data_IF_892389499005
#
_entry.id   IF_892389499005
#
_cell.length_a   1.000
_cell.length_b   1.000
_cell.length_c   1.000
_cell.angle_alpha   90.00
_cell.angle_beta   90.00
_cell.angle_gamma   90.00
#
_symmetry.space_group_name_H-M   'P 1'
#
loop_
_entity.id
_entity.type
_entity.pdbx_description
1 polymer ?
#
# COMPACT_ATOMS: atom_id res chain seq x y z
N UNK A 1 65.68 -54.05 -2.49
CA UNK A 1 64.80 -55.06 -2.58
C UNK A 1 63.43 -54.50 -2.00
N UNK A 2 63.35 -53.26 -1.24
CA UNK A 2 62.36 -52.57 -0.07
C UNK A 2 61.65 -51.37 -1.02
N UNK A 3 62.00 -50.73 -2.09
CA UNK A 3 61.42 -49.72 -2.69
C UNK A 3 60.48 -50.15 -3.40
N UNK A 4 60.75 -51.84 -4.56
CA UNK A 4 59.81 -51.65 -5.66
C UNK A 4 58.33 -52.34 -5.17
N UNK A 5 58.23 -52.34 -3.90
CA UNK A 5 57.13 -52.98 -3.06
C UNK A 5 56.38 -51.97 -2.55
N UNK A 6 56.94 -50.41 -2.26
CA UNK A 6 55.95 -49.51 -1.64
C UNK A 6 55.29 -48.43 -3.06
N UNK A 7 55.60 -48.79 -4.16
CA UNK A 7 55.24 -48.18 -5.42
C UNK A 7 54.30 -48.94 -5.97
N UNK A 8 53.63 -50.40 -6.03
CA UNK A 8 53.01 -50.96 -6.43
C UNK A 8 51.68 -50.64 -5.85
N UNK A 9 51.39 -50.71 -4.04
CA UNK A 9 50.71 -50.13 -3.21
C UNK A 9 49.93 -49.06 -3.49
N UNK A 10 50.88 -48.12 -3.77
CA UNK A 10 50.02 -47.11 -4.01
C UNK A 10 49.40 -46.91 -5.22
N UNK A 11 49.71 -47.66 -6.44
CA UNK A 11 49.14 -47.56 -7.56
C UNK A 11 47.73 -48.29 -7.71
N UNK A 12 47.77 -49.19 -6.90
CA UNK A 12 46.52 -50.64 -6.07
C UNK A 12 45.05 -49.43 -5.58
N UNK A 13 45.40 -48.67 -4.80
CA UNK A 13 45.38 -47.70 -4.47
C UNK A 13 44.55 -46.76 -4.70
N UNK A 14 44.83 -46.37 -5.80
CA UNK A 14 44.57 -45.10 -6.60
C UNK A 14 43.57 -45.53 -7.83
N UNK A 15 44.13 -46.67 -8.30
CA UNK A 15 42.89 -47.34 -9.54
C UNK A 15 42.06 -48.11 -9.03
N UNK A 16 41.87 -48.36 -7.71
CA UNK A 16 40.59 -49.04 -7.02
C UNK A 16 39.62 -47.47 -6.17
N UNK A 17 40.47 -46.22 -5.95
CA UNK A 17 39.59 -45.18 -5.97
C UNK A 17 39.39 -44.65 -6.70
N UNK A 18 39.56 -44.94 -8.27
CA UNK A 18 39.08 -43.80 -9.59
C UNK A 18 37.73 -45.15 -10.00
N UNK A 19 38.16 -46.27 -9.93
CA UNK A 19 36.90 -47.38 -9.82
C UNK A 19 35.70 -47.27 -9.16
N UNK A 20 35.56 -46.63 -7.57
CA UNK A 20 34.97 -46.61 -7.31
C UNK A 20 33.93 -44.95 -7.36
N UNK A 21 35.00 -44.09 -7.76
CA UNK A 21 34.60 -42.59 -8.42
C UNK A 21 33.65 -42.99 -9.66
N UNK A 22 34.40 -43.92 -10.66
CA UNK A 22 33.64 -43.89 -11.87
C UNK A 22 31.96 -44.81 -11.88
N UNK A 23 32.25 -45.65 -10.44
CA UNK A 23 31.39 -46.09 -10.34
C UNK A 23 29.76 -45.00 -9.44
N UNK A 24 30.29 -44.33 -9.03
CA UNK A 24 29.62 -43.63 -8.47
C UNK A 24 29.05 -42.02 -9.21
N UNK A 25 29.93 -42.13 -10.22
CA UNK A 25 29.31 -41.09 -11.44
C UNK A 25 28.83 -41.45 -12.29
N UNK A 26 29.01 -42.95 -12.63
CA UNK A 26 27.58 -43.80 -13.45
C UNK A 26 26.57 -43.94 -12.78
N UNK A 27 26.40 -43.95 -11.41
CA UNK A 27 25.34 -43.83 -10.42
C UNK A 27 24.21 -42.87 -10.33
N UNK A 28 25.27 -41.69 -10.37
CA UNK A 28 24.38 -40.30 -10.22
C UNK A 28 24.22 -40.23 -11.90
N UNK A 29 24.97 -40.33 -12.66
CA UNK A 29 24.38 -39.76 -13.87
C UNK A 29 23.28 -40.81 -14.29
N UNK A 30 23.01 -41.87 -14.10
CA UNK A 30 21.56 -43.11 -13.82
C UNK A 30 20.72 -42.14 -13.40
N UNK A 31 20.95 -41.99 -12.16
CA UNK A 31 19.81 -41.66 -11.25
C UNK A 31 19.19 -40.31 -11.93
N UNK A 32 20.38 -38.91 -12.37
CA UNK A 32 19.62 -37.69 -13.11
C UNK A 32 18.96 -37.88 -14.28
N UNK A 33 19.30 -39.01 -15.18
CA UNK A 33 18.47 -39.49 -16.20
C UNK A 33 17.42 -40.14 -15.93
N UNK A 34 17.10 -41.06 -14.87
CA UNK A 34 15.90 -41.50 -14.47
C UNK A 34 15.09 -40.45 -14.03
N UNK A 35 15.83 -39.61 -12.91
CA UNK A 35 14.91 -38.45 -12.91
C UNK A 35 14.44 -37.29 -13.73
N UNK A 36 15.22 -37.20 -14.69
CA UNK A 36 14.98 -36.04 -16.31
C UNK A 36 13.89 -36.90 -16.62
N UNK A 37 13.60 -38.34 -16.82
CA UNK A 37 12.70 -38.82 -17.07
C UNK A 37 11.14 -39.28 -17.00
N UNK A 38 11.83 -39.17 -15.54
CA UNK A 38 10.24 -38.77 -14.52
C UNK A 38 9.71 -37.71 -14.56
N UNK A 39 10.33 -36.77 -14.48
CA UNK A 39 10.35 -34.88 -14.75
C UNK A 39 9.46 -34.94 -16.24
N UNK A 40 10.07 -35.56 -17.04
CA UNK A 40 9.22 -35.58 -18.62
C UNK A 40 7.96 -36.17 -18.77
N UNK A 41 8.10 -37.47 -17.80
CA UNK A 41 6.84 -37.89 -17.57
C UNK A 41 5.62 -37.25 -16.70
N UNK A 42 5.92 -36.49 -15.96
CA UNK A 42 4.34 -35.13 -15.74
C UNK A 42 4.79 -34.60 -16.33
N UNK A 43 5.06 -34.27 -17.98
CA UNK A 43 4.42 -32.90 -18.53
C UNK A 43 3.38 -33.77 -19.26
N UNK A 44 2.35 -33.85 -17.91
CA UNK A 44 1.01 -34.11 -18.65
C UNK A 44 0.94 -33.40 -20.08
N UNK A 45 0.88 -34.03 -21.59
CA UNK A 45 0.11 -33.43 -22.30
C UNK A 45 -0.99 -33.06 -21.87
N UNK A 46 -1.50 -31.91 -21.48
CA UNK A 46 -2.87 -31.28 -21.41
C UNK A 46 -3.22 -31.06 -22.80
N UNK A 47 -4.23 -32.17 -23.08
CA UNK A 47 -4.99 -32.72 -23.93
C UNK A 47 -5.84 -31.72 -24.11
N UNK A 48 -5.71 -30.56 -25.38
CA UNK A 48 -6.36 -29.33 -25.32
C UNK A 48 -7.46 -29.62 -25.25
N UNK A 49 -9.05 -29.57 -24.47
CA UNK A 49 -9.92 -29.91 -24.83
C UNK A 49 -10.52 -29.18 -25.67
N UNK A 50 -11.10 -29.86 -26.79
CA UNK A 50 -12.48 -28.96 -27.87
C UNK A 50 -13.12 -28.34 -27.14
N UNK A 51 -13.40 -28.20 -25.60
CA UNK A 51 -14.49 -27.48 -25.21
C UNK A 51 -14.37 -25.96 -24.80
N UNK A 52 -14.76 -24.76 -25.34
CA UNK A 52 -14.64 -23.54 -25.65
C UNK A 52 -14.24 -23.49 -24.04
N UNK A 53 -13.32 -22.30 -24.31
CA UNK A 53 -12.98 -20.86 -23.41
C UNK A 53 -13.49 -20.45 -23.24
N UNK A 54 -14.14 -19.99 -21.76
CA UNK A 54 -14.80 -18.93 -21.44
C UNK A 54 -13.82 -18.11 -19.80
N UNK A 55 -12.78 -17.28 -20.14
CA UNK A 55 -12.04 -16.35 -19.23
C UNK A 55 -12.97 -15.69 -18.44
N UNK A 56 -13.05 -15.43 -17.04
CA UNK A 56 -14.23 -14.73 -15.94
C UNK A 56 -13.09 -13.81 -15.57
N UNK A 57 -13.06 -12.31 -15.43
CA UNK A 57 -12.40 -11.60 -14.77
C UNK A 57 -13.46 -10.81 -13.62
N UNK A 58 -13.21 -10.56 -12.31
CA UNK A 58 -14.28 -10.05 -11.55
C UNK A 58 -13.31 -8.60 -11.01
N UNK A 59 -14.09 -7.71 -11.39
CA UNK A 59 -13.70 -5.86 -10.96
C UNK A 59 -14.78 -5.73 -9.56
N UNK A 60 -14.69 -6.06 -8.21
CA UNK A 60 -15.37 -4.99 -7.51
C UNK A 60 -14.44 -4.21 -6.77
N UNK A 61 -14.22 -3.36 -7.64
CA UNK A 61 -13.32 -1.84 -6.94
C UNK A 61 -13.14 -0.62 -7.90
N UNK A 62 -12.96 0.58 -7.39
CA UNK A 62 -13.49 1.68 -7.80
C UNK A 62 -12.37 1.52 -9.49
N UNK A 63 -12.90 2.30 -10.62
CA UNK A 63 -11.61 2.14 -11.61
C UNK A 63 -10.70 3.29 -11.72
N UNK A 64 -9.65 2.48 -11.68
CA UNK A 64 -8.33 3.13 -10.71
C UNK A 64 -7.39 2.48 -11.63
N UNK A 65 -5.83 2.94 -12.21
CA UNK A 65 -4.89 2.48 -12.91
C UNK A 65 -4.39 0.80 -12.90
N UNK A 66 -4.52 0.57 -11.64
CA UNK A 66 -4.46 -1.09 -11.70
C UNK A 66 -4.83 -2.12 -12.31
N UNK A 67 -6.51 -1.40 -12.42
CA UNK A 67 -7.46 -2.11 -13.03
C UNK A 67 -7.47 -2.39 -14.62
N UNK A 68 -7.08 -1.17 -14.99
CA UNK A 68 -6.67 -1.27 -16.55
C UNK A 68 -5.78 -2.17 -17.29
N UNK A 69 -4.41 -2.44 -16.08
CA UNK A 69 -3.46 -3.68 -16.57
C UNK A 69 -4.44 -4.83 -16.03
N UNK A 70 -4.82 -4.60 -15.32
CA UNK A 70 -5.58 -5.82 -15.07
C UNK A 70 -6.40 -6.66 -16.28
N UNK A 71 -7.74 -6.02 -16.37
CA UNK A 71 -8.42 -5.91 -18.09
C UNK A 71 -7.63 -5.76 -18.96
N UNK A 72 -6.33 -5.33 -19.28
CA UNK A 72 -5.43 -5.78 -20.38
C UNK A 72 -4.60 -6.91 -20.49
N UNK A 73 -4.34 -7.39 -19.45
CA UNK A 73 -3.29 -8.72 -19.12
C UNK A 73 -5.09 -10.15 -19.74
N UNK A 74 -6.15 -9.33 -18.99
CA UNK A 74 -7.21 -10.69 -19.39
C UNK A 74 -7.22 -10.52 -20.88
N UNK A 75 -7.57 -9.51 -21.15
CA UNK A 75 -7.38 -9.41 -22.81
C UNK A 75 -6.74 -10.45 -23.62
N UNK A 76 -5.33 -9.69 -23.33
CA UNK A 76 -3.76 -10.65 -23.84
C UNK A 76 -4.16 -12.10 -23.38
N UNK A 77 -4.55 -12.49 -22.19
CA UNK A 77 -4.25 -13.61 -22.21
C UNK A 77 -5.56 -14.42 -22.40
N UNK A 78 -6.82 -13.73 -22.94
CA UNK A 78 -8.15 -14.58 -23.60
C UNK A 78 -7.27 -14.30 -25.10
N UNK A 79 -6.56 -13.83 -25.60
CA UNK A 79 -6.11 -13.61 -27.29
C UNK A 79 -4.81 -15.38 -27.52
N UNK A 80 -4.19 -15.35 -26.06
CA UNK A 80 -2.90 -15.93 -26.24
C UNK A 80 -3.53 -17.92 -26.23
N UNK A 81 -4.85 -17.68 -25.44
CA UNK A 81 -5.43 -18.91 -25.05
C UNK A 81 -6.54 -18.97 -26.28
N UNK A 82 -6.63 -18.16 -26.70
CA UNK A 82 -7.71 -18.77 -28.14
C UNK A 82 -9.33 -18.70 -27.19
N UNK A 83 -9.44 -17.58 -26.28
CA UNK A 83 -10.83 -18.03 -25.54
C UNK A 83 -11.96 -17.59 -26.41
N UNK A 84 -13.30 -18.59 -26.60
CA UNK A 84 -14.53 -17.60 -26.62
C UNK A 84 -14.80 -16.62 -26.70
N UNK A 85 -14.61 -16.39 -24.97
CA UNK A 85 -14.95 -15.49 -25.09
C UNK A 85 -14.42 -14.66 -23.07
N UNK A 86 -14.36 -13.72 -23.28
CA UNK A 86 -13.65 -12.90 -21.83
C UNK A 86 -14.82 -12.30 -21.26
N UNK A 87 -15.77 -13.00 -19.98
CA UNK A 87 -16.54 -12.50 -19.31
C UNK A 87 -16.10 -11.11 -18.15
N UNK A 88 -16.05 -9.93 -18.23
CA UNK A 88 -15.84 -8.80 -17.24
C UNK A 88 -16.67 -8.48 -16.13
N UNK A 89 -17.09 -9.54 -15.50
CA UNK A 89 -17.69 -9.39 -13.92
C UNK A 89 -17.84 -7.79 -13.28
N UNK A 90 -18.71 -6.87 -13.43
CA UNK A 90 -18.34 -5.78 -12.99
C UNK A 90 -19.20 -5.22 -11.77
N UNK A 91 -18.86 -4.64 -10.76
CA UNK A 91 -19.60 -4.03 -9.92
C UNK A 91 -18.73 -3.19 -9.19
N UNK A 92 -19.05 -2.01 -9.38
CA UNK A 92 -18.36 -0.60 -9.44
C UNK A 92 -19.14 0.62 -9.11
N UNK A 93 -19.19 1.47 -8.20
CA UNK A 93 -19.41 3.05 -8.18
C UNK A 93 -18.85 3.98 -9.15
N UNK A 94 -17.93 3.39 -9.60
CA UNK A 94 -17.34 4.42 -11.10
C UNK A 94 -15.32 4.37 -11.04
N UNK A 95 -15.30 5.71 -10.50
CA UNK A 95 -13.61 6.04 -10.68
C UNK A 95 -12.70 6.81 -11.75
N UNK A 96 -11.89 6.59 -12.15
CA UNK A 96 -10.85 7.49 -12.69
C UNK A 96 -11.90 7.72 -14.39
N UNK A 97 -11.84 8.73 -14.99
CA UNK A 97 -12.40 8.87 -16.02
C UNK A 97 -11.53 8.54 -17.32
N UNK A 98 -9.91 9.40 -17.04
CA UNK A 98 -8.70 8.57 -17.65
C UNK A 98 -8.54 7.19 -18.29
N UNK A 99 -9.00 6.19 -17.04
CA UNK A 99 -8.47 5.21 -16.74
C UNK A 99 -9.68 4.30 -17.81
N UNK A 100 -10.85 5.19 -17.44
CA UNK A 100 -12.50 4.47 -17.93
C UNK A 100 -12.23 4.63 -19.55
N UNK A 101 -11.71 5.25 -20.12
CA UNK A 101 -11.23 5.67 -21.63
C UNK A 101 -10.42 4.75 -21.59
N UNK A 102 -9.10 4.16 -21.38
CA UNK A 102 -8.54 3.84 -21.39
C UNK A 102 -8.61 1.94 -21.77
N UNK A 103 -9.60 1.59 -20.87
CA UNK A 103 -10.42 0.76 -20.67
C UNK A 103 -11.19 0.36 -21.67
N UNK A 104 -11.92 1.45 -22.09
CA UNK A 104 -12.90 1.22 -23.20
C UNK A 104 -12.29 0.61 -24.59
N UNK A 105 -11.48 1.49 -24.56
CA UNK A 105 -10.29 1.36 -25.50
C UNK A 105 -9.85 0.23 -25.94
N UNK A 106 -9.52 -0.63 -25.20
CA UNK A 106 -9.08 -1.74 -24.83
C UNK A 106 -9.70 -2.54 -25.30
N UNK A 107 -11.08 -2.61 -24.68
CA UNK A 107 -12.51 -3.28 -24.84
C UNK A 107 -12.35 -2.88 -26.34
N UNK A 108 -12.80 -2.19 -26.81
CA UNK A 108 -13.29 -1.73 -28.24
C UNK A 108 -12.19 -2.69 -29.14
N UNK A 109 -10.25 -2.16 -29.34
CA UNK A 109 -10.01 -2.99 -29.82
C UNK A 109 -9.29 -4.64 -29.56
N UNK A 110 -9.90 -5.18 -28.78
CA UNK A 110 -9.88 -6.84 -28.63
C UNK A 110 -10.84 -7.38 -30.09
N UNK A 111 -9.80 -8.71 -30.25
CA UNK A 111 -10.28 -9.78 -31.22
C UNK A 111 -10.86 -10.43 -30.50
N UNK A 112 -10.55 -10.61 -29.08
CA UNK A 112 -11.74 -11.62 -28.90
C UNK A 112 -12.98 -10.69 -27.88
N UNK A 113 -13.89 -11.43 -27.93
CA UNK A 113 -15.49 -11.17 -27.78
C UNK A 113 -14.92 -10.80 -25.93
N UNK A 114 -15.20 -9.17 -25.45
CA UNK A 114 -15.50 -8.99 -24.35
C UNK A 114 -16.57 -8.95 -23.96
N UNK A 115 -17.68 -9.80 -23.54
CA UNK A 115 -19.07 -9.61 -22.49
C UNK A 115 -18.87 -9.13 -21.03
N UNK A 116 -19.71 -7.73 -21.12
CA UNK A 116 -19.69 -6.77 -19.63
C UNK A 116 -21.15 -7.22 -18.78
N UNK A 117 -20.32 -8.28 -17.61
CA UNK A 117 -21.62 -8.87 -16.99
C UNK A 117 -21.82 -7.74 -15.74
N UNK A 118 -22.74 -6.95 -15.74
CA UNK A 118 -23.07 -6.57 -14.10
C UNK A 118 -23.45 -7.51 -13.32
N UNK A 119 -22.71 -7.83 -11.90
CA UNK A 119 -23.34 -8.79 -11.20
C UNK A 119 -22.13 -8.88 -9.73
N UNK A 120 -22.78 -9.67 -8.67
CA UNK A 120 -23.72 -10.59 -8.59
C UNK A 120 -24.96 -9.63 -8.55
N UNK A 121 -26.20 -10.39 -8.38
CA UNK A 121 -27.23 -9.91 -7.86
C UNK A 121 -27.14 -8.46 -6.98
N UNK A 122 -27.79 -7.51 -6.86
CA UNK A 122 -27.69 -5.65 -6.46
C UNK A 122 -26.31 -5.12 -6.77
N UNK A 123 -25.39 -5.63 -7.75
CA UNK A 123 -24.30 -5.31 -8.29
C UNK A 123 -24.70 -3.61 -9.20
N UNK A 124 -24.08 -3.13 -8.90
CA UNK A 124 -24.06 -1.41 -9.56
C UNK A 124 -22.91 -1.73 -10.73
N UNK A 125 -23.23 -0.67 -12.24
CA UNK A 125 -22.24 -0.24 -12.90
C UNK A 125 -22.04 0.88 -12.73
N UNK A 126 -21.87 1.62 -11.57
CA UNK A 126 -21.90 3.20 -11.78
C UNK A 126 -20.85 4.16 -12.01
N UNK A 127 -21.44 5.54 -13.14
CA UNK A 127 -20.67 6.06 -13.49
C UNK A 127 -19.47 5.47 -14.66
N UNK A 128 -18.20 5.62 -14.40
CA UNK A 128 -17.48 4.97 -15.59
C UNK A 128 -17.46 3.23 -15.56
N UNK A 129 -18.25 2.66 -14.82
CA UNK A 129 -18.56 1.11 -14.62
C UNK A 129 -19.23 0.95 -15.96
N UNK A 130 -20.95 2.32 -16.18
CA UNK A 130 -21.93 2.09 -16.74
C UNK A 130 -21.06 2.54 -18.55
N UNK A 131 -20.45 3.29 -18.03
CA UNK A 131 -19.30 3.41 -19.78
C UNK A 131 -18.98 2.13 -20.35
N UNK A 132 -17.91 1.60 -19.05
CA UNK A 132 -17.26 0.29 -19.60
C UNK A 132 -18.18 -1.05 -19.93
N UNK A 133 -19.50 -1.06 -19.09
CA UNK A 133 -20.26 -1.99 -19.40
C UNK A 133 -20.83 -1.62 -20.96
N UNK A 134 -21.11 -0.19 -21.42
CA UNK A 134 -21.83 -0.52 -22.36
C UNK A 134 -20.68 -0.29 -23.81
N UNK A 135 -19.48 0.02 -23.41
CA UNK A 135 -18.81 -0.13 -24.30
C UNK A 135 -18.17 -2.39 -24.46
N UNK A 136 -18.98 -3.00 -24.15
CA UNK A 136 -18.74 -4.43 -24.25
C UNK A 136 -19.09 -4.73 -25.36
N UNK A 137 -18.58 -5.67 -26.26
CA UNK A 137 -19.27 -6.32 -27.51
C UNK A 137 -20.53 -6.84 -26.96
N UNK A 138 -20.65 -7.43 -25.66
CA UNK A 138 -22.46 -7.85 -25.32
C UNK A 138 -22.23 -7.65 -24.08
N UNK A 139 -23.59 -7.19 -23.47
CA UNK A 139 -23.62 -6.47 -22.42
C UNK A 139 -24.60 -7.20 -21.77
N UNK A 140 -24.47 -7.82 -19.99
CA UNK A 140 -25.53 -8.58 -19.47
C UNK A 140 -25.53 -7.92 -18.25
N UNK A 141 -26.90 -8.67 -17.61
CA UNK A 141 -26.87 -7.82 -15.99
C UNK A 141 -27.57 -8.75 -15.24
N UNK A 142 -27.31 -8.67 -14.14
CA UNK A 142 -27.96 -10.07 -13.12
C UNK A 142 -29.03 -8.90 -12.66
N UNK A 143 -30.37 -10.41 -12.21
CA UNK A 143 -31.53 -9.24 -11.77
C UNK A 143 -31.10 -8.70 -10.62
N UNK A 144 -32.13 -7.24 -10.37
CA UNK A 144 -32.02 -6.64 -8.64
C UNK A 144 -30.54 -5.46 -9.35
N UNK A 145 -29.62 -5.63 -10.22
CA UNK A 145 -28.92 -4.68 -10.43
C UNK A 145 -28.94 -3.78 -11.21
N UNK A 146 -28.07 -2.31 -11.02
CA UNK A 146 -28.18 -0.99 -11.53
C UNK A 146 -27.37 -0.29 -12.73
N UNK A 147 -27.68 0.52 -13.49
CA UNK A 147 -26.46 0.83 -14.23
C UNK A 147 -26.95 2.21 -14.75
N UNK A 148 -25.75 3.64 -14.51
CA UNK A 148 -26.00 4.82 -14.87
C UNK A 148 -25.37 5.31 -14.04
N UNK A 149 -25.95 7.04 -13.80
CA UNK A 149 -25.07 7.83 -13.26
C UNK A 149 -24.18 8.52 -13.11
N UNK A 150 -23.46 8.21 -15.02
CA UNK A 150 -22.20 8.34 -15.36
C UNK A 150 -22.05 10.16 -15.50
N UNK A 151 -22.81 11.10 -15.03
CA UNK A 151 -21.91 12.40 -15.24
C UNK A 151 -20.61 12.60 -14.60
N UNK A 152 -19.66 13.28 -15.20
CA UNK A 152 -18.43 13.66 -14.97
C UNK A 152 -18.41 14.76 -14.28
N UNK A 153 -17.77 14.70 -13.04
CA UNK A 153 -17.06 15.32 -11.92
C UNK A 153 -15.11 15.87 -12.09
N UNK A 154 -15.26 16.49 -11.42
CA UNK A 154 -13.66 16.88 -11.49
C UNK A 154 -13.03 15.89 -10.57
N UNK A 155 -11.63 16.04 -10.67
CA UNK A 155 -10.98 14.64 -10.51
C UNK A 155 -10.30 15.18 -8.61
N UNK A 156 -10.99 16.51 -7.75
CA UNK A 156 -10.91 16.69 -6.86
C UNK A 156 -12.71 16.31 -6.21
N UNK A 157 -13.52 15.68 -7.18
CA UNK A 157 -14.69 15.30 -6.78
C UNK A 157 -15.66 16.69 -6.62
N UNK A 158 -15.39 17.48 -6.78
CA UNK A 158 -16.08 18.78 -7.00
C UNK A 158 -16.84 18.69 -8.41
N UNK A 159 -18.54 19.28 -8.40
CA UNK A 159 -18.66 19.95 -9.82
C UNK A 159 -18.34 20.93 -10.19
N UNK A 160 -17.63 20.30 -11.96
CA UNK A 160 -17.16 20.81 -12.55
C UNK A 160 -18.27 22.00 -13.21
N UNK A 161 -17.16 23.12 -13.20
CA UNK A 161 -17.77 24.81 -13.99
C UNK A 161 -18.52 23.82 -15.10
N UNK A 162 -19.82 25.20 -15.58
CA UNK A 162 -20.48 24.52 -16.76
C UNK A 162 -19.94 24.63 -17.56
N UNK A 163 -18.75 25.07 -18.18
CA UNK A 163 -18.33 24.86 -19.55
C UNK A 163 -17.04 23.86 -19.13
N UNK A 164 -16.44 23.26 -18.28
CA UNK A 164 -15.97 22.11 -17.94
C UNK A 164 -16.35 20.62 -17.99
N UNK A 165 -17.86 20.85 -17.45
CA UNK A 165 -18.54 19.91 -17.40
C UNK A 165 -19.24 19.85 -18.65
N UNK A 166 -19.71 20.98 -19.26
CA UNK A 166 -20.04 20.66 -20.97
C UNK A 166 -19.03 20.18 -21.97
N UNK A 167 -17.61 21.04 -21.66
CA UNK A 167 -16.84 19.69 -22.45
C UNK A 167 -16.64 18.38 -21.89
N UNK A 168 -16.28 17.70 -21.06
CA UNK A 168 -16.46 16.82 -20.64
C UNK A 168 -17.53 15.57 -21.09
N UNK A 169 -18.93 16.43 -20.07
CA UNK A 169 -19.99 15.49 -21.04
C UNK A 169 -20.39 14.95 -22.69
N UNK A 170 -19.83 16.05 -23.48
CA UNK A 170 -19.35 16.12 -24.93
C UNK A 170 -18.70 15.48 -25.20
N UNK A 171 -17.45 15.17 -24.79
CA UNK A 171 -16.26 14.28 -24.88
C UNK A 171 -16.56 12.87 -24.41
N UNK A 172 -17.38 12.47 -23.65
CA UNK A 172 -17.78 11.29 -23.25
C UNK A 172 -18.81 10.27 -23.65
N UNK A 173 -19.95 11.74 -24.49
CA UNK A 173 -20.81 11.32 -25.23
C UNK A 173 -19.94 10.93 -26.58
N UNK A 174 -19.32 11.75 -27.09
CA UNK A 174 -19.05 11.39 -28.22
C UNK A 174 -17.75 9.72 -28.53
N UNK A 175 -17.10 9.59 -26.93
CA UNK A 175 -16.88 8.19 -26.90
C UNK A 175 -18.07 6.84 -27.31
N UNK A 176 -18.92 7.70 -26.35
CA UNK A 176 -20.13 6.50 -26.18
C UNK A 176 -20.72 5.85 -27.35
N UNK A 177 -21.19 7.09 -28.07
CA UNK A 177 -21.90 7.02 -29.83
C UNK A 177 -21.80 5.85 -30.43
N UNK A 178 -20.61 5.97 -31.10
CA UNK A 178 -20.12 4.68 -31.86
C UNK A 178 -20.93 2.92 -31.53
N UNK A 179 -20.52 2.87 -30.49
CA UNK A 179 -20.84 1.54 -29.72
C UNK A 179 -22.85 1.11 -28.79
N UNK A 180 -22.95 2.44 -28.90
CA UNK A 180 -24.46 2.63 -28.65
C UNK A 180 -25.40 2.87 -29.53
N UNK A 181 -25.18 3.95 -30.43
CA UNK A 181 -25.79 4.33 -31.59
C UNK A 181 -26.34 2.58 -32.82
N UNK A 182 -25.59 1.25 -32.66
CA UNK A 182 -26.50 0.75 -33.00
C UNK A 182 -27.20 -0.55 -32.76
N UNK A 183 -27.22 -0.05 -31.21
CA UNK A 183 -28.35 -0.74 -30.20
C UNK A 183 -29.40 0.02 -30.53
N UNK A 184 -29.76 0.99 -31.04
CA UNK A 184 -30.47 1.97 -31.65
C UNK A 184 -30.78 3.08 -30.89
N UNK A 185 -32.20 3.44 -30.93
CA UNK A 185 -32.12 5.01 -30.66
C UNK A 185 -33.34 5.27 -29.03
N UNK A 186 -33.13 3.93 -28.73
CA UNK A 186 -33.86 4.20 -27.52
C UNK A 186 -32.63 4.18 -26.10
N UNK A 187 -31.57 2.95 -26.90
CA UNK A 187 -30.36 3.12 -25.87
C UNK A 187 -29.81 3.91 -25.92
N UNK A 188 -29.30 5.13 -27.29
CA UNK A 188 -29.04 5.85 -27.72
C UNK A 188 -29.43 7.11 -26.15
N UNK A 189 -30.00 7.30 -26.41
CA UNK A 189 -30.74 8.61 -25.54
C UNK A 189 -30.74 7.89 -23.94
N UNK A 190 -30.85 6.76 -23.61
CA UNK A 190 -30.77 6.51 -21.99
C UNK A 190 -29.28 6.30 -21.95
N UNK A 191 -28.52 6.36 -22.55
CA UNK A 191 -27.05 6.43 -22.88
C UNK A 191 -26.64 8.15 -22.22
N UNK A 192 -27.29 8.87 -23.07
CA UNK A 192 -26.84 10.16 -23.30
C UNK A 192 -27.76 11.01 -21.87
N UNK A 193 -28.62 10.19 -21.62
CA UNK A 193 -29.26 10.65 -20.28
C UNK A 193 -28.54 10.33 -18.97
N UNK A 194 -28.24 9.36 -18.93
CA UNK A 194 -27.12 8.72 -17.86
C UNK A 194 -25.73 9.69 -17.83
N UNK A 195 -25.37 10.01 -18.97
CA UNK A 195 -24.30 11.20 -18.88
C UNK A 195 -24.43 12.43 -18.69
N UNK A 196 -25.71 12.93 -19.39
CA UNK A 196 -26.12 14.24 -19.03
C UNK A 196 -27.17 14.78 -17.61
N UNK A 197 -27.90 14.03 -16.92
CA UNK A 197 -28.81 14.23 -15.99
C UNK A 197 -28.43 13.34 -14.68
N UNK A 198 -27.05 12.93 -15.24
CA UNK A 198 -26.99 11.00 -13.77
C UNK A 198 -28.28 10.32 -13.92
N UNK A 199 -28.63 9.89 -14.86
CA UNK A 199 -29.57 8.53 -14.81
C UNK A 199 -29.04 7.52 -14.44
N UNK A 200 -29.78 6.97 -13.79
CA UNK A 200 -29.78 5.03 -13.72
C UNK A 200 -31.04 4.38 -13.43
N UNK A 201 -30.92 3.22 -13.77
CA UNK A 201 -31.95 2.78 -14.27
C UNK A 201 -31.65 0.78 -14.26
N UNK A 202 -32.79 0.48 -13.71
CA UNK A 202 -32.64 -1.05 -13.45
C UNK A 202 -32.39 -1.93 -14.93
N UNK A 203 -31.98 -2.98 -14.66
CA UNK A 203 -32.07 -4.32 -15.52
C UNK A 203 -32.92 -4.40 -16.81
N UNK A 204 -34.34 -4.21 -15.76
CA UNK A 204 -35.13 -4.67 -16.75
C UNK A 204 -35.46 -2.79 -17.75
N UNK A 205 -35.36 -1.74 -17.60
CA UNK A 205 -35.78 -1.06 -18.26
C UNK A 205 -34.32 -0.07 -19.06
N UNK A 206 -33.14 -1.02 -18.84
CA UNK A 206 -32.29 -1.32 -19.50
C UNK A 206 -32.22 -2.39 -20.78
N UNK A 207 -32.67 -3.15 -20.67
CA UNK A 207 -33.15 -4.50 -21.58
C UNK A 207 -34.35 -4.13 -22.40
N UNK A 208 -35.43 -3.36 -21.96
CA UNK A 208 -36.44 -2.70 -22.33
C UNK A 208 -36.17 -1.72 -23.71
N UNK A 209 -34.66 -1.06 -23.31
CA UNK A 209 -33.99 0.20 -24.20
C UNK A 209 -33.39 -0.52 -25.34
N UNK A 210 -32.47 -1.95 -24.99
CA UNK A 210 -31.79 -2.30 -25.68
C UNK A 210 -30.61 -1.93 -25.25
N UNK A 211 -30.06 -0.92 -24.31
CA UNK A 211 -28.85 -0.46 -23.87
C UNK A 211 -28.20 -1.81 -23.32
N UNK A 212 -28.75 -3.06 -22.46
CA UNK A 212 -28.15 -4.22 -22.77
C UNK A 212 -28.95 -5.89 -23.92
N UNK A 213 -27.95 -6.54 -23.41
CA UNK A 213 -28.25 -7.38 -24.75
C UNK A 213 -29.08 -9.14 -23.84
N UNK A 214 -28.51 -8.87 -22.38
CA UNK A 214 -29.04 -10.42 -21.74
C UNK A 214 -29.26 -9.90 -20.15
N UNK A 215 -30.79 -10.55 -20.16
CA UNK A 215 -30.81 -10.61 -18.09
C UNK A 215 -30.39 -11.73 -17.75
N UNK A 216 -29.42 -12.31 -17.07
CA UNK A 216 -28.75 -14.11 -16.29
C UNK A 216 -28.91 -13.59 -15.20
N UNK A 217 -29.56 -15.13 -14.33
CA UNK A 217 -28.90 -14.90 -13.45
C UNK A 217 -27.86 -15.70 -12.58
N UNK A 218 -27.14 -15.85 -13.64
CA UNK A 218 -25.32 -16.58 -13.70
C UNK A 218 -24.64 -16.78 -14.52
N UNK A 219 -23.38 -16.89 -14.82
CA UNK A 219 -22.01 -17.20 -15.59
C UNK A 219 -22.98 -18.35 -16.61
N UNK A 220 -23.23 -19.61 -15.94
CA UNK A 220 -23.78 -20.24 -16.68
C UNK A 220 -25.02 -19.76 -17.54
N UNK A 221 -26.04 -19.19 -16.87
CA UNK A 221 -27.32 -18.78 -18.04
C UNK A 221 -26.80 -17.70 -18.87
N UNK A 222 -25.54 -16.63 -18.50
CA UNK A 222 -24.97 -16.03 -19.44
C UNK A 222 -24.53 -16.89 -20.50
N UNK A 223 -23.56 -17.91 -20.31
CA UNK A 223 -22.73 -18.35 -21.13
C UNK A 223 -23.80 -19.43 -22.31
N UNK A 224 -24.97 -20.03 -21.72
CA UNK A 224 -26.66 -20.56 -22.34
C UNK A 224 -27.01 -19.13 -23.10
N UNK A 225 -27.32 -17.68 -22.78
CA UNK A 225 -27.88 -17.13 -23.46
C UNK A 225 -27.09 -16.40 -25.02
N UNK A 226 -25.82 -16.54 -24.70
CA UNK A 226 -24.57 -16.17 -25.52
C UNK A 226 -24.35 -17.15 -26.62
N UNK A 227 -24.58 -18.30 -26.82
CA UNK A 227 -24.47 -19.57 -27.53
C UNK A 227 -25.22 -19.31 -28.81
N UNK A 228 -24.76 -18.58 -29.83
CA UNK A 228 -25.28 -18.51 -31.48
C UNK A 228 -25.53 -16.77 -31.27
N UNK A 229 -24.89 -16.13 -30.42
CA UNK A 229 -25.29 -14.72 -30.48
C UNK A 229 -24.04 -14.22 -31.35
N UNK A 230 -24.20 -13.26 -32.22
CA UNK A 230 -23.47 -12.96 -33.08
C UNK A 230 -22.78 -11.31 -32.39
N UNK A 231 -21.30 -11.19 -32.15
CA UNK A 231 -20.92 -9.80 -31.94
C UNK A 231 -20.08 -9.57 -32.22
N UNK A 232 -19.83 -8.02 -32.68
CA UNK A 232 -18.57 -6.98 -33.23
C UNK A 232 -17.52 -6.88 -32.88
N UNK A 233 -16.70 -7.39 -33.24
CA UNK A 233 -14.76 -7.09 -32.62
C UNK A 233 -14.38 -5.96 -33.60
N UNK A 234 -12.82 -5.91 -33.34
CA UNK A 234 -12.42 -5.00 -34.47
C UNK A 234 -11.71 -6.16 -35.46
N UNK A 235 -11.75 -7.65 -35.32
CA UNK A 235 -11.45 -8.87 -36.17
C UNK A 235 -12.91 -8.77 -37.13
N UNK A 236 -13.95 -8.30 -36.55
CA UNK A 236 -15.26 -8.74 -37.39
C UNK A 236 -16.67 -9.13 -36.38
N UNK A 237 -17.24 -9.65 -37.25
CA UNK A 237 -18.58 -10.40 -37.15
C UNK A 237 -18.17 -11.40 -36.49
N UNK A 238 -18.35 -11.92 -35.23
CA UNK A 238 -18.10 -13.79 -34.68
C UNK A 238 -19.52 -13.91 -34.12
N UNK A 239 -20.11 -15.53 -34.08
CA UNK A 239 -21.31 -16.15 -33.75
C UNK A 239 -20.34 -16.89 -32.88
N UNK A 240 -20.78 -16.81 -31.47
CA UNK A 240 -20.39 -17.06 -29.96
C UNK A 240 -20.82 -18.43 -29.90
N UNK A 241 -19.78 -19.90 -29.54
CA UNK A 241 -19.70 -20.96 -29.25
C UNK A 241 -19.94 -21.10 -27.98
N UNK A 242 -20.82 -20.79 -26.84
CA UNK A 242 -20.34 -20.68 -25.35
C UNK A 242 -20.98 -21.85 -25.15
N UNK A 243 -21.72 -22.79 -25.47
CA UNK A 243 -22.50 -24.04 -25.14
C UNK A 243 -21.44 -24.92 -24.04
N UNK A 244 -21.77 -25.72 -23.25
CA UNK A 244 -20.57 -25.86 -22.35
C UNK A 244 -19.33 -25.72 -22.45
N UNK A 245 -18.49 -24.40 -22.73
CA UNK A 245 -17.79 -23.61 -22.16
C UNK A 245 -16.90 -24.01 -21.04
N UNK A 246 -15.75 -24.26 -20.79
CA UNK A 246 -15.14 -24.12 -19.49
C UNK A 246 -14.77 -23.21 -18.86
N UNK A 247 -15.28 -23.06 -18.28
CA UNK A 247 -15.07 -21.36 -16.89
C UNK A 247 -13.52 -21.27 -16.38
N UNK A 248 -13.09 -20.74 -16.56
CA UNK A 248 -11.69 -20.01 -15.74
C UNK A 248 -11.66 -19.04 -15.72
N UNK A 249 -11.51 -19.38 -13.80
CA UNK A 249 -11.43 -17.64 -13.80
C UNK A 249 -10.42 -17.20 -13.74
N UNK A 250 -9.85 -15.63 -14.17
CA UNK A 250 -8.38 -14.66 -13.76
C UNK A 250 -8.21 -14.03 -13.04
N UNK A 251 -7.87 -14.41 -11.91
CA UNK A 251 -7.95 -13.56 -10.86
C UNK A 251 -6.46 -12.31 -10.82
N UNK A 252 -6.75 -10.89 -10.23
CA UNK A 252 -6.08 -10.10 -9.86
C UNK A 252 -4.45 -11.03 -9.57
N UNK A 253 -3.07 -10.61 -10.19
CA UNK A 253 -2.35 -10.61 -9.49
C UNK A 253 -1.78 -10.08 -8.24
N UNK A 254 -0.59 -10.45 -7.34
CA UNK A 254 -0.30 -10.15 -6.11
C UNK A 254 0.12 -8.94 -6.76
N UNK A 255 0.70 -8.30 -7.75
CA UNK A 255 0.82 -6.63 -8.32
C UNK A 255 0.41 -6.27 -8.01
N UNK A 256 -0.79 -6.69 -9.19
CA UNK A 256 -2.32 -5.43 -9.37
C UNK A 256 -3.20 -5.41 -7.96
N UNK A 257 -3.15 -6.46 -7.15
CA UNK A 257 -3.89 -6.59 -5.84
C UNK A 257 -2.96 -5.36 -5.35
N UNK A 258 -2.00 -5.72 -4.73
CA UNK A 258 -0.81 -4.63 -3.95
C UNK A 258 -1.23 -3.00 -4.62
N UNK A 259 -1.09 -2.62 -5.34
CA UNK A 259 -1.07 -1.27 -6.27
C UNK A 259 -2.68 -1.20 -6.25
N UNK A 260 -3.74 -1.91 -6.26
CA UNK A 260 -5.23 -1.67 -6.14
C UNK A 260 -5.41 -1.29 -4.43
N UNK A 261 -4.82 -1.76 -3.46
CA UNK A 261 -5.06 -1.46 -2.34
C UNK A 261 -4.14 -0.37 -1.70
N UNK A 262 -3.28 0.27 -2.60
CA UNK A 262 -2.62 1.10 -2.25
C UNK A 262 -3.41 2.44 -2.94
N UNK A 263 -4.39 2.10 -3.78
CA UNK A 263 -5.51 3.08 -4.49
C UNK A 263 -6.56 3.31 -2.98
N UNK A 264 -6.62 2.81 -2.00
CA UNK A 264 -7.56 3.30 -0.97
C UNK A 264 -6.61 4.22 0.12
N UNK A 265 -8.21 5.52 0.17
CA UNK A 265 -7.54 6.71 0.74
C UNK A 265 -7.26 6.75 2.14
N UNK A 266 -8.05 5.34 2.94
CA UNK A 266 -7.57 4.78 4.05
C UNK A 266 -6.00 4.14 4.42
N UNK A 267 -5.67 3.64 3.47
CA UNK A 267 -4.68 3.00 3.04
C UNK A 267 -3.22 3.95 3.19
N UNK A 268 -3.03 4.51 2.03
CA UNK A 268 -3.06 5.99 1.81
C UNK A 268 -2.54 7.22 3.01
N UNK A 269 -3.91 7.59 3.61
CA UNK A 269 -3.29 8.05 4.75
C UNK A 269 -2.68 7.13 5.80
N UNK A 270 -3.00 6.10 6.43
CA UNK A 270 -2.55 5.29 6.93
C UNK A 270 -0.44 5.52 6.67
N UNK A 271 -0.25 5.37 5.42
CA UNK A 271 1.02 4.96 4.87
C UNK A 271 1.87 6.38 4.95
N UNK A 272 0.57 7.88 4.82
CA UNK A 272 1.08 9.17 5.34
C UNK A 272 2.12 9.33 6.85
N UNK A 273 0.43 8.43 7.36
CA UNK A 273 1.10 8.55 8.80
C UNK A 273 2.10 7.81 9.45
N UNK A 274 2.33 7.02 9.41
CA UNK A 274 3.31 5.78 9.72
C UNK A 274 4.86 6.44 9.33
N UNK A 275 4.84 6.71 7.85
CA UNK A 275 5.84 6.86 7.46
C UNK A 275 6.62 8.28 7.39
N UNK A 276 6.00 9.42 7.66
CA UNK A 276 6.22 10.63 8.92
C UNK A 276 6.66 10.40 10.34
N UNK A 277 5.95 9.90 10.71
CA UNK A 277 6.16 9.70 12.19
C UNK A 277 7.64 8.84 12.36
N UNK A 278 8.02 7.52 11.19
CA UNK A 278 8.99 6.55 10.93
C UNK A 278 10.13 7.47 10.61
N UNK A 279 10.21 8.57 9.85
CA UNK A 279 11.56 10.03 9.71
C UNK A 279 11.92 10.84 10.41
N UNK A 280 10.41 11.23 11.13
CA UNK A 280 10.56 12.11 12.43
C UNK A 280 11.51 11.02 13.43
N UNK A 281 11.25 9.69 13.68
CA UNK A 281 11.85 8.87 14.77
C UNK A 281 13.53 8.66 14.24
N UNK A 282 13.36 8.84 12.94
CA UNK A 282 14.57 8.70 12.73
C UNK A 282 15.78 9.96 12.73
N UNK A 283 15.10 11.15 12.42
CA UNK A 283 15.64 12.31 12.35
C UNK A 283 16.13 12.68 13.88
N UNK A 284 15.34 12.00 15.11
CA UNK A 284 15.46 12.75 16.43
C UNK A 284 16.49 11.62 16.94
N UNK A 285 16.62 10.15 16.66
CA UNK A 285 17.43 9.19 16.95
C UNK A 285 17.97 8.99 16.10
N UNK A 286 19.21 9.64 15.42
CA UNK A 286 19.86 8.90 14.20
C UNK A 286 20.54 7.85 14.73
N UNK A 287 20.95 6.97 13.84
CA UNK A 287 21.66 6.04 13.80
C UNK A 287 21.14 3.87 13.57
N UNK A 288 19.83 4.17 13.85
CA UNK A 288 18.72 2.84 13.24
C UNK A 288 19.00 2.60 12.24
N UNK A 289 18.79 3.61 11.13
CA UNK A 289 18.62 3.34 9.67
C UNK A 289 17.19 2.48 9.37
N UNK A 290 16.24 1.79 10.94
CA UNK A 290 15.51 1.10 9.83
C UNK A 290 14.54 1.66 10.10
N UNK A 291 13.96 3.11 11.08
CA UNK A 291 12.92 3.69 10.83
C UNK A 291 12.87 4.80 10.01
N UNK A 292 14.01 5.43 9.50
CA UNK A 292 14.02 5.84 8.15
C UNK A 292 13.98 5.14 6.76
N UNK A 293 14.13 4.10 6.86
CA UNK A 293 14.25 3.25 5.52
C UNK A 293 12.66 2.76 5.60
N UNK A 294 11.60 3.16 6.54
CA UNK A 294 10.38 2.53 6.55
C UNK A 294 9.23 3.79 6.33
N UNK A 295 9.69 4.79 6.65
CA UNK A 295 9.54 6.14 6.51
C UNK A 295 9.64 6.08 4.81
N UNK A 296 10.46 6.10 4.19
CA UNK A 296 10.86 6.39 3.16
C UNK A 296 9.97 5.67 1.96
N UNK A 297 9.90 4.40 2.38
CA UNK A 297 9.07 3.10 1.67
C UNK A 297 7.55 3.37 2.14
N UNK A 298 7.28 3.77 3.00
CA UNK A 298 5.74 4.41 3.49
C UNK A 298 5.52 5.43 2.63
N UNK A 299 5.95 6.21 2.42
CA UNK A 299 6.34 7.57 2.25
C UNK A 299 5.60 7.15 0.26
N UNK A 300 6.51 6.65 -0.07
CA UNK A 300 6.83 6.48 -1.52
C UNK A 300 5.57 5.29 -2.00
N UNK A 301 5.01 4.55 -1.49
CA UNK A 301 3.71 4.04 -1.71
C UNK A 301 2.45 5.00 -1.64
N UNK A 302 2.30 5.95 -0.64
CA UNK A 302 1.72 7.12 -0.39
C UNK A 302 1.21 7.53 -1.57
N UNK A 303 2.72 8.00 -2.07
CA UNK A 303 2.94 8.80 -3.71
C UNK A 303 2.24 8.62 -4.31
N UNK A 304 2.39 7.42 -4.33
CA UNK A 304 1.52 6.11 -5.80
C UNK A 304 0.32 6.48 -5.38
N UNK A 305 -0.40 6.07 -4.34
CA UNK A 305 -1.53 6.58 -4.15
C UNK A 305 -2.12 8.04 -4.18
N UNK A 306 -1.61 9.02 -3.61
CA UNK A 306 -2.05 10.10 -3.70
C UNK A 306 -2.03 10.70 -5.48
N UNK A 307 -0.97 9.73 -6.65
CA UNK A 307 -1.31 10.56 -7.79
C UNK A 307 -2.34 9.77 -8.12
N UNK A 308 -3.32 8.76 -7.65
CA UNK A 308 -4.78 8.43 -8.42
C UNK A 308 -5.84 8.80 -7.43
N UNK A 309 -5.92 9.10 -6.60
CA UNK A 309 -6.66 9.96 -5.85
C UNK A 309 -7.17 11.28 -5.92
N UNK A 310 -8.23 11.53 -5.85
CA UNK A 310 -8.85 12.91 -5.90
C UNK A 310 -8.41 13.62 -4.25
N UNK A 311 -7.08 14.25 -4.91
CA UNK A 311 -6.63 14.85 -3.49
C UNK A 311 -6.80 16.74 -3.36
N UNK A 312 -7.25 16.86 -2.52
CA UNK A 312 -6.80 18.56 -1.82
C UNK A 312 -5.52 18.83 -1.36
N UNK A 313 -4.90 19.79 -1.89
CA UNK A 313 -2.95 19.42 -1.70
C UNK A 313 -3.26 20.55 -0.48
N UNK A 314 -4.31 21.34 -0.50
CA UNK A 314 -3.82 22.39 1.03
C UNK A 314 -4.32 21.60 1.99
N UNK A 315 -4.51 20.18 2.38
CA UNK A 315 -4.39 19.39 3.28
C UNK A 315 -3.24 18.67 3.96
N UNK A 316 -1.82 19.01 2.88
CA UNK A 316 -1.09 18.72 3.10
C UNK A 316 0.08 19.54 3.99
N UNK A 317 -0.41 20.93 3.90
CA UNK A 317 0.05 21.92 4.53
C UNK A 317 -0.28 21.97 6.01
N UNK A 318 -1.46 21.67 6.32
CA UNK A 318 -2.25 21.25 7.56
C UNK A 318 -1.19 20.49 8.56
N UNK A 319 -1.44 18.85 7.66
CA UNK A 319 -0.40 18.23 7.87
C UNK A 319 1.07 18.31 8.30
N UNK A 320 1.61 19.04 7.62
CA UNK A 320 3.12 19.12 8.03
C UNK A 320 2.94 20.05 8.96
N UNK A 321 2.37 21.60 9.04
CA UNK A 321 1.53 22.22 9.91
C UNK A 321 1.70 21.23 11.69
N UNK A 322 1.06 20.35 11.73
CA UNK A 322 0.64 19.60 12.59
C UNK A 322 2.25 18.83 13.15
N UNK A 323 2.80 18.17 12.26
CA UNK A 323 4.50 17.50 12.53
C UNK A 323 5.10 18.81 12.97
N UNK A 324 5.77 19.78 12.71
CA UNK A 324 6.12 21.21 13.09
C UNK A 324 5.61 21.10 14.23
N UNK A 325 4.56 21.00 14.83
CA UNK A 325 4.01 21.32 15.98
C UNK A 325 4.12 20.67 16.66
N UNK A 326 4.30 19.48 17.04
CA UNK A 326 5.10 18.21 17.50
C UNK A 326 6.25 18.14 17.57
N UNK A 327 6.95 18.76 16.41
CA UNK A 327 8.44 18.82 16.85
C UNK A 327 8.54 20.54 18.20
N UNK A 328 8.11 21.27 18.30
CA UNK A 328 8.11 22.35 18.54
C UNK A 328 8.30 21.88 20.20
N UNK A 329 6.92 21.07 20.05
CA UNK A 329 6.39 21.25 21.80
C UNK A 329 7.49 20.06 22.31
N UNK A 330 8.61 19.01 21.99
CA UNK A 330 9.60 18.60 22.16
C UNK A 330 10.74 19.85 22.78
N UNK A 331 10.49 20.77 21.70
CA UNK A 331 12.01 21.87 21.84
C UNK A 331 11.48 23.18 22.79
N UNK A 332 10.21 23.45 23.00
CA UNK A 332 9.25 24.31 24.01
C UNK A 332 8.42 24.15 24.93
N UNK A 333 8.77 24.32 26.34
CA UNK A 333 8.18 23.92 27.40
C UNK A 333 6.58 24.25 27.57
N UNK A 334 6.03 23.70 26.57
CA UNK A 334 4.97 24.44 26.19
C UNK A 334 3.67 23.00 27.01
N UNK A 335 3.87 22.26 27.46
CA UNK A 335 3.40 21.04 28.65
C UNK A 335 2.04 20.56 27.67
N UNK A 336 2.41 20.50 26.39
CA UNK A 336 1.48 19.66 25.88
C UNK A 336 0.65 20.46 25.13
N UNK A 337 0.18 21.72 24.58
CA UNK A 337 -0.31 22.49 24.29
C UNK A 337 -0.14 22.65 22.90
N UNK A 338 0.83 22.67 22.38
CA UNK A 338 1.37 22.79 20.80
C UNK A 338 1.39 21.22 20.33
N UNK A 339 1.26 19.86 21.01
CA UNK A 339 0.83 18.33 20.78
C UNK A 339 -0.66 18.69 20.24
N UNK A 340 -1.65 19.25 21.15
CA UNK A 340 -2.85 19.20 21.32
C UNK A 340 -3.45 19.90 20.01
N UNK A 341 -2.74 20.89 19.53
CA UNK A 341 -2.44 21.81 18.36
C UNK A 341 -2.30 21.20 16.97
N UNK A 342 -1.60 20.19 16.92
CA UNK A 342 -0.89 19.73 15.93
C UNK A 342 -1.95 18.27 15.91
N UNK A 343 -2.07 17.67 16.63
CA UNK A 343 -3.42 16.72 16.57
C UNK A 343 -4.28 17.38 15.92
N UNK A 344 -4.87 18.66 16.18
CA UNK A 344 -5.94 19.36 15.60
C UNK A 344 -5.71 19.30 13.79
N UNK A 345 -4.83 20.22 14.22
CA UNK A 345 -3.99 20.37 12.76
C UNK A 345 -3.97 19.05 11.73
N UNK A 346 -3.73 17.74 12.70
CA UNK A 346 -3.71 16.58 11.66
C UNK A 346 -4.69 16.05 11.05
N UNK A 347 -5.81 15.86 12.24
CA UNK A 347 -7.34 15.49 12.00
C UNK A 347 -7.74 16.18 10.80
N UNK A 348 -7.68 18.20 10.97
CA UNK A 348 -8.03 19.02 9.78
C UNK A 348 -7.59 18.35 8.32
N UNK A 349 -6.26 18.24 8.46
CA UNK A 349 -5.02 17.87 7.49
C UNK A 349 -5.54 16.80 6.67
N UNK A 350 -5.98 15.50 7.37
CA UNK A 350 -6.18 14.96 6.70
C UNK A 350 -7.65 15.00 6.09
N UNK A 351 -8.68 15.44 6.78
CA UNK A 351 -9.86 15.69 6.30
C UNK A 351 -10.39 16.36 5.20
N UNK A 352 -9.13 17.63 5.00
CA UNK A 352 -9.20 18.67 3.65
C UNK A 352 -8.53 17.91 2.50
N UNK A 353 -7.47 16.67 3.07
CA UNK A 353 -7.15 15.93 2.06
C UNK A 353 -7.57 15.01 0.89
N UNK A 354 -8.31 14.37 2.02
CA UNK A 354 -9.07 13.37 1.44
C UNK A 354 -10.84 13.70 1.49
N UNK A 355 -11.31 14.17 1.81
CA UNK A 355 -12.74 14.71 1.91
C UNK A 355 -13.02 15.71 1.96
N UNK A 356 -12.38 16.28 0.66
CA UNK A 356 -13.32 17.69 0.32
C UNK A 356 -14.80 17.96 -0.18
N UNK A 357 -15.26 18.79 -0.30
CA UNK A 357 -16.47 18.84 -0.91
C UNK A 357 -16.73 18.38 -2.38
N UNK A 358 -17.17 17.63 -2.45
CA UNK A 358 -17.09 16.53 -3.90
C UNK A 358 -16.61 15.61 -4.07
N UNK A 359 -15.87 15.13 -3.10
CA UNK A 359 -14.62 13.77 -3.14
C UNK A 359 -16.15 12.94 -3.30
N UNK A 360 -16.20 11.46 -4.11
CA UNK A 360 -17.23 10.58 -3.90
C UNK A 360 -16.89 9.68 -2.30
N UNK A 361 -18.25 9.16 -1.86
CA UNK A 361 -18.04 8.65 -0.59
C UNK A 361 -17.12 7.60 -0.72
N UNK A 362 -17.38 6.87 -1.47
CA UNK A 362 -16.19 5.53 -1.76
C UNK A 362 -14.39 5.98 -1.75
N UNK A 363 -14.44 7.40 -2.35
CA UNK A 363 -13.16 8.09 -1.99
C UNK A 363 -12.44 8.46 -0.94
N UNK A 364 -13.75 8.73 0.08
CA UNK A 364 -13.13 9.35 1.26
C UNK A 364 -12.59 8.57 2.61
N UNK A 365 -11.09 9.16 3.37
CA UNK A 365 -10.94 8.08 4.32
C UNK A 365 -11.94 8.33 5.70
N UNK A 366 -11.83 7.57 6.23
CA UNK A 366 -12.97 6.96 7.34
C UNK A 366 -12.59 8.48 8.49
N UNK A 367 -13.32 9.01 8.58
CA UNK A 367 -13.40 10.05 9.98
C UNK A 367 -13.10 8.91 11.07
N UNK A 368 -13.97 8.60 11.67
CA UNK A 368 -13.46 7.72 12.81
C UNK A 368 -11.79 7.67 12.77
N UNK A 369 -11.44 6.49 11.91
CA UNK A 369 -10.12 6.51 11.16
C UNK A 369 -9.00 7.43 11.65
N UNK A 370 -9.22 8.40 10.78
CA UNK A 370 -8.42 9.94 11.07
C UNK A 370 -8.51 10.52 12.23
N UNK A 371 -9.67 10.23 13.34
CA UNK A 371 -9.34 10.61 15.25
C UNK A 371 -8.60 9.77 15.74
N UNK A 372 -8.79 8.52 15.46
CA UNK A 372 -8.40 7.15 15.85
C UNK A 372 -6.67 7.56 16.20
N UNK A 373 -6.40 7.62 14.75
CA UNK A 373 -5.00 7.63 14.55
C UNK A 373 -4.33 9.25 14.68
N UNK A 374 -5.01 10.04 14.87
CA UNK A 374 -4.92 11.52 15.11
C UNK A 374 -4.44 11.33 16.94
N UNK A 375 -5.22 11.16 17.63
CA UNK A 375 -5.28 10.58 18.97
C UNK A 375 -4.23 9.70 19.26
N UNK A 376 -4.03 8.74 18.56
CA UNK A 376 -2.78 7.73 18.86
C UNK A 376 -1.19 8.07 18.85
N UNK A 377 -1.28 9.45 17.69
CA UNK A 377 0.20 10.41 17.28
C UNK A 377 -0.14 11.22 18.53
N UNK A 378 -1.19 11.65 18.91
CA UNK A 378 -0.78 12.68 19.95
C UNK A 378 -0.51 12.10 21.39
N UNK A 379 -0.68 10.99 21.73
CA UNK A 379 -0.58 9.91 22.74
C UNK A 379 0.93 9.85 22.59
N UNK A 380 1.31 9.31 21.79
CA UNK A 380 2.56 9.04 21.39
C UNK A 380 3.61 9.92 21.42
N UNK A 381 3.33 11.28 21.13
CA UNK A 381 4.21 12.43 21.34
C UNK A 381 4.19 13.03 22.76
N UNK A 382 2.92 12.60 23.42
CA UNK A 382 2.54 12.91 25.05
C UNK A 382 3.62 12.01 25.79
N UNK A 383 3.67 10.51 25.34
CA UNK A 383 4.12 10.32 26.14
C UNK A 383 6.08 10.19 25.41
N UNK A 384 6.40 10.42 24.72
CA UNK A 384 7.52 10.75 24.39
C UNK A 384 8.00 11.98 25.47
N UNK A 385 6.97 13.33 25.14
CA UNK A 385 7.14 14.41 26.17
C UNK A 385 7.21 14.09 27.64
N UNK A 386 6.59 13.20 27.93
CA UNK A 386 7.00 12.75 29.50
C UNK A 386 8.31 12.07 29.84
N UNK A 387 8.49 11.34 29.13
CA UNK A 387 9.94 10.72 29.38
C UNK A 387 11.13 11.64 29.08
N UNK A 388 10.74 12.75 28.42
CA UNK A 388 11.75 13.84 27.91
C UNK A 388 11.93 14.57 29.45
N UNK A 389 10.68 14.92 30.15
CA UNK A 389 10.79 15.80 30.88
C UNK A 389 11.62 15.09 32.37
N UNK A 390 11.02 13.48 32.18
CA UNK A 390 11.39 13.05 33.57
C UNK A 390 12.98 12.59 32.95
N UNK A 391 13.75 12.55 32.23
CA UNK A 391 15.29 12.37 32.50
C UNK A 391 15.63 13.74 32.72
N UNK A 392 15.08 14.87 31.98
CA UNK A 392 15.86 16.07 32.40
C UNK A 392 15.44 16.48 33.76
N UNK A 393 14.75 15.84 34.75
CA UNK A 393 14.82 16.19 36.22
C UNK A 393 15.46 14.77 37.23
N UNK A 394 15.98 14.25 36.22
CA UNK A 394 17.04 13.06 36.68
C UNK A 394 18.46 13.67 36.92
N UNK A 395 18.57 13.74 38.71
CA UNK A 395 19.89 14.18 38.67
C UNK A 395 21.21 13.18 38.33
N UNK A 396 22.03 14.07 37.25
CA UNK A 396 23.51 13.94 36.62
C UNK A 396 24.27 12.24 37.82
N UNK A 397 23.69 11.37 37.68
CA UNK A 397 24.38 9.89 38.81
C UNK A 397 25.77 9.56 38.27
N UNK A 398 26.24 10.09 37.15
CA UNK A 398 27.53 9.84 36.89
C UNK A 398 28.10 10.89 36.12
N UNK A 399 29.50 11.19 36.77
CA UNK A 399 30.40 11.93 36.51
C UNK A 399 30.89 13.08 37.82
N UNK A 400 31.64 13.81 37.85
CA UNK A 400 32.48 14.52 39.36
C UNK A 400 31.40 15.16 39.94
N UNK A 401 30.35 15.93 39.45
CA UNK A 401 29.13 16.54 40.14
C UNK A 401 28.38 15.96 41.31
N UNK A 402 28.40 14.36 40.90
CA UNK A 402 27.65 12.97 41.58
C UNK A 402 28.35 13.30 43.17
N UNK A 403 29.99 13.85 43.24
CA UNK A 403 30.24 13.86 44.67
C UNK A 403 29.72 14.72 45.05
N UNK A 404 29.09 16.03 45.12
CA UNK A 404 28.75 16.84 45.44
C UNK A 404 27.30 16.41 46.87
N UNK A 405 27.85 17.05 48.02
CA UNK A 405 27.01 16.64 49.15
C UNK A 405 27.21 15.23 49.54
N UNK A 406 28.76 14.83 49.24
CA UNK A 406 28.59 13.11 49.59
C UNK A 406 29.58 13.53 50.90
N UNK A 407 29.70 12.86 51.52
CA UNK A 407 30.48 13.17 53.16
C UNK A 407 32.11 11.94 52.58
N UNK A 408 33.39 12.39 52.66
CA UNK A 408 34.52 11.72 52.57
C UNK A 408 35.11 11.80 53.76
N UNK A 409 36.29 10.98 54.39
CA UNK A 409 37.23 10.91 54.92
C UNK A 409 38.92 11.68 54.41
N UNK A 410 39.17 12.60 55.42
CA UNK A 410 40.54 12.98 55.05
C UNK A 410 41.57 12.00 55.36
N UNK A 411 42.32 11.97 54.21
CA UNK A 411 43.62 11.03 54.90
C UNK A 411 44.71 11.46 54.76
N UNK A 412 44.99 12.42 53.97
CA UNK A 412 46.22 13.41 54.23
C UNK A 412 45.64 15.17 53.98
N UNK A 413 46.43 16.01 54.90
CA UNK A 413 46.07 17.79 54.57
C UNK A 413 47.30 18.08 55.73
N UNK A 414 47.60 19.34 54.51
CA UNK A 414 48.37 20.38 55.15
C UNK A 414 48.17 21.52 54.02
N UNK A 415 47.56 22.83 55.29
CA UNK A 415 47.38 23.75 55.58
C UNK A 415 45.85 23.89 54.66
N UNK A 416 45.78 24.46 53.52
CA UNK A 416 44.70 24.57 52.88
C UNK A 416 44.03 22.98 51.85
N UNK A 417 45.00 22.52 51.86
CA UNK A 417 44.77 21.50 50.49
C UNK A 417 45.26 19.80 51.28
N UNK A 418 44.41 18.82 50.51
CA UNK A 418 45.00 17.79 50.72
C UNK A 418 44.07 16.63 50.43
N UNK A 419 43.96 15.19 50.56
CA UNK A 419 43.44 13.90 50.03
C UNK A 419 42.10 13.47 50.68
N UNK A 420 41.26 13.51 50.22
CA UNK A 420 39.65 12.69 51.03
C UNK A 420 39.04 11.56 50.12
N UNK A 421 39.18 10.92 51.34
CA UNK A 421 38.65 9.50 50.38
C UNK A 421 37.09 9.52 50.57
N UNK A 422 36.48 9.74 49.19
CA UNK A 422 35.27 9.57 48.80
C UNK A 422 34.93 8.83 47.86
N UNK A 423 33.43 7.96 48.36
CA UNK A 423 33.14 6.46 47.56
C UNK A 423 34.41 5.73 46.83
N UNK A 424 34.75 5.64 47.69
CA UNK A 424 36.34 4.42 47.36
C UNK A 424 37.24 5.00 46.70
N UNK A 425 36.99 6.13 46.26
CA UNK A 425 38.30 6.96 45.55
C UNK A 425 38.71 8.15 45.91
N UNK A 426 40.11 8.05 46.15
CA UNK A 426 40.82 9.19 46.46
C UNK A 426 40.95 10.46 45.70
N UNK A 427 40.92 11.95 46.47
CA UNK A 427 40.74 12.94 45.45
C UNK A 427 41.24 14.11 46.37
N UNK A 428 42.04 14.56 45.04
CA UNK A 428 42.58 16.10 46.02
C UNK A 428 41.51 17.10 46.31
N UNK A 429 41.58 17.41 47.61
CA UNK A 429 40.63 18.35 48.08
C UNK A 429 41.23 19.77 48.56
N UNK A 430 40.63 21.07 48.00
CA UNK A 430 40.87 22.23 48.89
C UNK A 430 39.78 22.12 49.93
N UNK A 431 40.08 23.16 51.36
CA UNK A 431 38.86 23.56 52.05
C UNK A 431 38.07 24.77 51.51
N UNK A 432 37.00 25.41 51.89
CA UNK A 432 36.34 26.11 51.97
C UNK A 432 36.46 27.41 52.69
N UNK A 433 36.56 28.89 52.62
CA UNK A 433 37.03 29.70 53.18
C UNK A 433 36.19 30.15 54.15
N UNK A 434 35.38 29.15 54.36
CA UNK A 434 34.52 29.42 55.60
C UNK A 434 34.45 27.89 56.20
N UNK A 435 35.45 27.79 56.37
CA UNK A 435 35.82 25.94 56.68
C UNK A 435 36.56 25.80 57.87
N UNK A 436 35.82 25.27 58.86
CA UNK A 436 36.74 25.18 60.07
C UNK A 436 38.32 24.43 59.82
N UNK A 437 39.22 24.42 60.74
CA UNK A 437 40.35 23.95 60.43
C UNK A 437 40.42 22.13 59.85
N UNK A 438 40.40 21.42 59.22
CA UNK A 438 40.89 20.52 58.68
C UNK A 438 41.49 19.51 59.06
N UNK A 439 41.57 18.56 59.51
CA UNK A 439 42.93 17.92 60.12
C UNK A 439 42.31 15.85 59.90
N UNK A 440 43.43 15.88 59.45
CA UNK A 440 43.56 13.65 59.21
C UNK A 440 42.86 13.38 59.66
N UNK A 441 41.84 12.46 59.13
CA UNK A 441 40.26 11.61 59.90
C UNK A 441 39.13 12.41 60.33
N UNK A 442 39.31 13.69 60.14
CA UNK A 442 38.12 14.03 59.95
C UNK A 442 37.21 13.73 58.61
N UNK A 443 35.71 14.12 59.12
CA UNK A 443 34.96 14.25 58.03
C UNK A 443 34.50 14.96 57.28
N UNK A 444 34.80 15.30 56.14
CA UNK A 444 34.40 16.43 55.12
C UNK A 444 33.03 16.50 54.12
N UNK A 445 32.19 17.22 53.93
CA UNK A 445 31.13 17.22 53.22
C UNK A 445 31.78 18.16 51.55
N UNK A 446 31.79 17.50 50.53
CA UNK A 446 32.15 17.63 49.25
C UNK A 446 30.84 18.86 48.67
N UNK A 447 31.46 20.16 48.73
CA UNK A 447 30.76 21.26 48.84
C UNK A 447 30.31 21.82 47.15
N UNK A 448 31.80 21.62 46.26
CA UNK A 448 31.75 21.55 44.50
C UNK A 448 33.05 21.01 44.46
N UNK A 449 32.65 20.48 42.70
CA UNK A 449 33.99 19.60 41.93
C UNK A 449 34.46 21.14 41.31
N UNK A 450 35.85 21.54 41.18
CA UNK A 450 36.47 22.09 40.27
C UNK A 450 37.76 21.24 39.28
N UNK A 451 37.22 20.76 38.35
CA UNK A 451 37.95 19.81 37.39
C UNK A 451 38.57 18.75 38.32
N UNK A 452 39.50 18.27 38.32
CA UNK A 452 40.09 16.90 39.48
C UNK A 452 40.29 17.42 40.66
N UNK A 453 39.79 18.85 41.61
CA UNK A 453 39.37 19.01 42.76
C UNK A 453 38.65 18.85 43.52
N UNK A 454 38.29 18.62 44.50
CA UNK A 454 37.07 18.40 45.36
C UNK A 454 36.84 19.64 46.26
N UNK A 455 36.06 20.75 46.59
CA UNK A 455 36.14 21.75 47.47
C UNK A 455 35.43 21.35 48.63
N UNK A 456 35.68 21.14 50.37
CA UNK A 456 34.79 20.55 50.96
C UNK A 456 34.63 21.26 52.06
N UNK A 457 34.17 21.15 53.10
CA UNK A 457 34.16 21.75 54.11
C UNK A 457 33.74 20.69 55.17
N UNK A 458 34.84 20.88 56.84
CA UNK A 458 34.79 20.03 57.47
C UNK A 458 32.54 19.92 57.92
N UNK A 459 32.32 18.53 58.04
CA UNK A 459 31.31 17.94 58.49
C UNK A 459 31.22 17.70 60.19
#
# INVERSE_FOLDING_TARGET
MTERIRWEGINDIKELRLGVIMRAMKRIGILFILLSALLSAFQSVRAQSDEPLALVMTVEAPIMPPLLEYITRGIETAQRRNAEVLILQINTLGGSMDTMFKIVTAIRASDVPVVVYVAPKNAIAGSAGAIIAMAGHAVAMAPETIIGASSPIDSSGADLNSDARAKATNATKAVVRPFVEPRGKAALALAEAMIDEAKAVTVDEALQAHLIDFKANSIDDLLKALNGFTVQTDAGARALHTRNARIQPLDLSFIERFLLILTDPNIAFLLIAIGVQAVLIEISSPGGWVAGFIGVVCLSLAAYGLGTLPVNWFGIIFLITAFVLFILDIKAPTHGALTAAGVASFIVGALVLFNSPGTPQFQRVSVPLVIATGIAIGALFFIILLFALRALRTPISAGVESYVGKIGVVKNWKDAHGQVHVQSELWSAEATQESEPIRKGDKVEVVQVNGIRLKVRKY
#
